data_IF_497962622391
#
_entry.id   IF_497962622391
#
_cell.length_a   1.000
_cell.length_b   1.000
_cell.length_c   1.000
_cell.angle_alpha   90.00
_cell.angle_beta   90.00
_cell.angle_gamma   90.00
#
_symmetry.space_group_name_H-M   'P 1'
#
loop_
_entity.id
_entity.type
_entity.pdbx_description
1 polymer ?
#
# COMPACT_ATOMS: atom_id res chain seq x y z
N UNK A 1 23.38 -59.83 -17.87
CA UNK A 1 22.14 -59.38 -16.94
C UNK A 1 21.99 -59.11 -15.89
N UNK A 2 22.93 -59.83 -14.81
CA UNK A 2 23.02 -58.86 -13.33
C UNK A 2 23.67 -57.74 -13.11
N UNK A 3 24.44 -56.84 -14.42
CA UNK A 3 25.00 -56.21 -14.32
C UNK A 3 23.75 -54.86 -14.55
N UNK A 4 23.19 -55.24 -15.56
CA UNK A 4 22.57 -54.30 -15.97
C UNK A 4 21.01 -54.23 -15.03
N UNK A 5 20.32 -54.85 -14.35
CA UNK A 5 18.98 -55.00 -13.48
C UNK A 5 20.09 -54.25 -12.10
N UNK A 6 21.26 -54.20 -12.00
CA UNK A 6 22.11 -53.57 -10.69
C UNK A 6 22.10 -52.09 -11.35
N UNK A 7 21.79 -51.76 -12.28
CA UNK A 7 22.06 -50.29 -12.62
C UNK A 7 20.74 -49.69 -12.57
N UNK A 8 19.72 -50.12 -13.37
CA UNK A 8 18.04 -49.97 -12.90
C UNK A 8 17.82 -49.84 -11.40
N UNK A 9 17.87 -50.96 -10.43
CA UNK A 9 17.63 -50.68 -9.24
C UNK A 9 18.45 -49.27 -8.81
N UNK A 10 19.70 -49.08 -8.79
CA UNK A 10 20.28 -47.96 -8.61
C UNK A 10 19.77 -46.89 -9.02
N UNK A 11 19.53 -46.91 -10.72
CA UNK A 11 18.43 -45.74 -10.69
C UNK A 11 17.13 -45.24 -10.21
N UNK A 12 16.37 -46.83 -9.70
CA UNK A 12 15.43 -46.39 -9.20
C UNK A 12 15.51 -45.84 -7.79
N UNK A 13 16.17 -46.30 -7.18
CA UNK A 13 16.53 -46.02 -5.67
C UNK A 13 16.96 -44.58 -5.81
N UNK A 14 17.61 -43.65 -6.52
CA UNK A 14 18.27 -42.33 -7.06
C UNK A 14 16.82 -41.87 -6.73
N UNK A 15 16.47 -41.89 -8.29
CA UNK A 15 15.18 -41.50 -8.35
C UNK A 15 14.08 -41.02 -7.41
N UNK A 16 13.94 -42.18 -6.61
CA UNK A 16 12.36 -42.52 -5.16
C UNK A 16 13.17 -41.61 -4.21
N UNK A 17 14.72 -41.56 -3.91
CA UNK A 17 15.30 -40.59 -3.29
C UNK A 17 15.17 -39.12 -3.89
N UNK A 18 15.24 -38.84 -4.80
CA UNK A 18 14.40 -37.29 -5.52
C UNK A 18 13.22 -36.52 -5.17
N UNK A 19 12.44 -37.77 -5.61
CA UNK A 19 10.93 -37.64 -4.99
C UNK A 19 10.88 -37.52 -3.78
N UNK A 20 11.08 -38.62 -2.89
CA UNK A 20 10.76 -38.36 -1.49
C UNK A 20 11.55 -36.90 -0.75
N UNK A 21 12.63 -36.50 -0.94
CA UNK A 21 13.39 -35.27 -0.77
C UNK A 21 12.65 -33.92 -1.46
N UNK A 22 11.70 -34.07 -2.94
CA UNK A 22 10.95 -33.35 -3.19
C UNK A 22 9.60 -33.24 -2.57
N UNK A 23 8.98 -34.43 -1.98
CA UNK A 23 7.80 -34.62 -1.16
C UNK A 23 8.04 -33.64 0.22
N UNK A 24 9.24 -33.74 0.82
CA UNK A 24 9.76 -33.32 2.43
C UNK A 24 9.73 -31.84 1.66
N UNK A 25 10.35 -31.28 0.93
CA UNK A 25 10.65 -30.20 0.53
C UNK A 25 9.22 -29.52 1.06
N UNK A 26 8.33 -30.16 -0.23
CA UNK A 26 6.74 -29.29 -0.76
C UNK A 26 6.10 -29.15 0.70
N UNK A 27 6.39 -30.32 1.80
CA UNK A 27 5.24 -30.40 2.83
C UNK A 27 5.79 -29.56 4.15
N UNK A 28 7.42 -29.65 3.94
CA UNK A 28 8.20 -28.27 5.01
C UNK A 28 8.02 -26.77 4.39
N UNK A 29 8.07 -26.81 3.26
CA UNK A 29 7.26 -25.32 2.24
C UNK A 29 5.77 -25.06 2.84
N UNK A 30 4.76 -25.95 2.61
CA UNK A 30 3.35 -25.71 2.78
C UNK A 30 3.37 -25.78 4.17
N UNK A 31 4.10 -26.18 5.00
CA UNK A 31 3.47 -26.09 6.77
C UNK A 31 4.53 -24.99 7.31
N UNK A 32 5.20 -24.24 6.60
CA UNK A 32 5.70 -23.14 6.94
C UNK A 32 5.15 -21.85 6.53
N UNK A 33 4.50 -21.85 4.96
CA UNK A 33 3.50 -21.16 4.60
C UNK A 33 2.34 -21.13 4.89
N UNK A 34 2.16 -22.13 5.81
CA UNK A 34 0.65 -22.32 6.74
C UNK A 34 0.67 -21.95 7.86
N UNK A 35 1.84 -21.93 8.27
CA UNK A 35 2.30 -21.08 10.00
C UNK A 35 2.49 -19.66 9.38
N UNK A 36 2.60 -18.97 8.39
CA UNK A 36 2.84 -17.66 8.67
C UNK A 36 1.25 -16.78 8.20
N UNK A 37 0.01 -17.81 7.53
CA UNK A 37 -1.12 -17.60 7.11
C UNK A 37 -1.97 -17.27 9.11
N UNK A 38 -1.23 -18.47 9.90
CA UNK A 38 -1.49 -18.16 11.23
C UNK A 38 -1.15 -16.97 12.09
N UNK A 39 -0.33 -16.44 11.32
CA UNK A 39 0.41 -15.43 12.51
C UNK A 39 -0.28 -14.19 11.70
N UNK A 40 -1.44 -13.67 13.07
CA UNK A 40 -2.34 -12.70 13.36
C UNK A 40 -1.10 -11.44 12.88
N UNK A 41 -0.01 -11.21 13.39
CA UNK A 41 0.44 -9.94 13.60
C UNK A 41 1.01 -9.29 11.75
N UNK A 42 1.10 -10.87 11.09
CA UNK A 42 1.80 -10.14 9.81
C UNK A 42 0.55 -10.18 8.91
N UNK A 43 -0.87 -11.09 9.11
CA UNK A 43 -1.56 -10.96 8.42
C UNK A 43 -2.14 -9.83 8.56
N UNK A 44 -2.79 -8.83 9.29
CA UNK A 44 -2.85 -7.64 9.56
C UNK A 44 -2.32 -6.53 8.86
N UNK A 45 -0.97 -6.45 9.10
CA UNK A 45 -0.02 -6.01 8.29
C UNK A 45 -0.16 -5.94 6.79
N UNK A 46 -0.51 -6.98 6.46
CA UNK A 46 -0.68 -7.37 5.22
C UNK A 46 -1.43 -7.01 4.78
N UNK A 47 -2.98 -6.85 5.35
CA UNK A 47 -4.17 -6.47 5.15
C UNK A 47 -4.34 -4.87 5.13
N UNK A 48 -3.93 -3.94 5.79
CA UNK A 48 -3.14 -2.66 6.12
C UNK A 48 -2.66 -2.46 4.48
N UNK A 49 -1.38 -3.07 4.19
CA UNK A 49 -0.66 -2.87 3.32
C UNK A 49 -1.40 -3.40 2.13
N UNK A 50 -2.18 -4.13 1.93
CA UNK A 50 -3.43 -4.34 0.81
C UNK A 50 -4.23 -3.24 0.38
N UNK A 51 -4.79 -2.73 1.79
CA UNK A 51 -6.05 -1.45 1.83
C UNK A 51 -5.27 -0.23 1.44
N UNK A 52 -4.01 0.28 1.65
CA UNK A 52 -3.29 1.58 1.77
C UNK A 52 -2.46 1.52 0.04
N UNK A 53 -2.45 0.42 -0.27
CA UNK A 53 -2.06 -0.09 -1.69
C UNK A 53 -2.97 0.11 -2.80
N UNK A 54 -4.18 -0.12 -2.00
CA UNK A 54 -5.61 -0.08 -3.45
C UNK A 54 -5.72 1.71 -2.79
N UNK A 55 -6.22 2.43 -1.81
CA UNK A 55 -6.17 3.51 -2.08
C UNK A 55 -5.36 4.35 -2.50
N UNK A 56 -4.00 4.17 -2.75
CA UNK A 56 -2.64 4.88 -3.32
C UNK A 56 -3.16 4.40 -5.07
N UNK A 57 -3.60 3.42 -5.00
CA UNK A 57 -3.62 3.28 -7.01
C UNK A 57 -4.87 3.77 -7.27
N UNK A 58 -5.83 3.99 -6.45
CA UNK A 58 -7.24 4.57 -7.06
C UNK A 58 -6.72 5.91 -6.54
N UNK A 59 -6.19 6.63 -5.73
CA UNK A 59 -5.52 7.89 -5.65
C UNK A 59 -5.19 8.85 -6.77
N UNK A 60 -4.06 7.68 -7.47
CA UNK A 60 -3.19 7.63 -8.93
C UNK A 60 -3.82 7.69 -9.99
N UNK A 61 -4.65 6.98 -9.85
CA UNK A 61 -6.11 7.24 -10.94
C UNK A 61 -6.95 8.58 -11.30
N UNK A 62 -7.50 8.70 -10.00
CA UNK A 62 -8.48 9.77 -9.89
C UNK A 62 -7.76 10.83 -10.00
N UNK A 63 -6.49 11.27 -9.20
CA UNK A 63 -5.59 12.57 -9.47
C UNK A 63 -5.86 13.20 -10.85
N UNK A 64 -4.77 12.61 -11.80
CA UNK A 64 -5.16 13.24 -12.63
C UNK A 64 -5.91 13.04 -13.75
N UNK A 65 -6.87 12.56 -13.75
CA UNK A 65 -8.70 12.59 -14.58
C UNK A 65 -8.84 13.69 -13.46
N UNK A 66 -9.55 14.00 -12.35
CA UNK A 66 -9.61 14.93 -11.56
C UNK A 66 -9.20 16.68 -12.26
N UNK A 67 -7.67 16.48 -12.11
CA UNK A 67 -6.64 17.53 -12.51
C UNK A 67 -6.85 17.67 -13.79
N UNK A 68 -7.08 17.29 -14.81
CA UNK A 68 -6.94 17.87 -16.27
C UNK A 68 -8.75 17.84 -16.35
N UNK A 69 -9.62 17.14 -16.02
CA UNK A 69 -11.27 17.34 -15.83
C UNK A 69 -11.94 19.57 -16.18
N UNK A 70 -12.43 19.30 -16.77
CA UNK A 70 -13.11 20.97 -16.71
C UNK A 70 -13.66 21.24 -15.87
N UNK A 71 -13.56 22.74 -15.56
CA UNK A 71 -14.33 23.29 -14.02
C UNK A 71 -15.73 23.12 -14.31
N UNK A 72 -16.34 22.89 -15.57
CA UNK A 72 -17.73 22.43 -15.53
C UNK A 72 -18.00 21.54 -15.15
N UNK A 73 -17.33 20.44 -14.91
CA UNK A 73 -17.59 18.88 -13.54
C UNK A 73 -16.65 19.01 -12.77
N UNK A 74 -16.28 20.16 -11.74
CA UNK A 74 -15.85 20.07 -11.12
C UNK A 74 -14.51 19.71 -10.86
N UNK A 75 -13.55 19.83 -11.99
CA UNK A 75 -12.20 19.72 -12.41
C UNK A 75 -11.18 21.14 -11.71
N UNK A 76 -10.16 20.96 -12.25
CA UNK A 76 -9.25 21.88 -12.36
C UNK A 76 -9.04 22.51 -13.59
N UNK A 77 -9.06 21.64 -14.83
CA UNK A 77 -9.14 22.18 -16.07
C UNK A 77 -7.06 22.74 -16.76
N UNK A 78 -6.58 21.42 -15.67
CA UNK A 78 -5.08 21.56 -15.48
C UNK A 78 -4.37 21.03 -17.31
N UNK A 79 -3.61 21.41 -17.95
CA UNK A 79 -3.39 20.51 -19.49
C UNK A 79 -2.58 19.22 -18.49
N UNK A 80 -2.52 18.31 -19.66
CA UNK A 80 -1.82 16.76 -18.86
C UNK A 80 -0.23 17.47 -18.83
N UNK A 81 0.30 18.41 -19.53
CA UNK A 81 1.78 18.44 -19.23
C UNK A 81 1.72 19.18 -17.77
N UNK A 82 1.26 19.99 -17.32
CA UNK A 82 0.77 20.62 -16.16
C UNK A 82 0.72 19.55 -14.71
N UNK A 83 -0.01 18.65 -15.09
CA UNK A 83 -0.26 17.28 -14.02
C UNK A 83 1.02 16.39 -14.52
N UNK A 84 1.62 16.61 -15.10
CA UNK A 84 3.02 15.75 -15.39
C UNK A 84 3.40 16.43 -14.30
N UNK A 85 3.83 17.47 -14.56
CA UNK A 85 5.11 18.17 -13.87
C UNK A 85 5.05 18.24 -12.48
N UNK A 86 3.52 18.47 -12.04
CA UNK A 86 3.27 17.94 -10.70
C UNK A 86 3.97 16.55 -9.89
N UNK A 87 2.74 15.66 -10.56
CA UNK A 87 3.73 14.35 -10.46
C UNK A 87 4.61 14.25 -10.75
N UNK A 88 6.01 14.69 -11.45
CA UNK A 88 7.29 14.71 -11.61
C UNK A 88 7.66 14.96 -10.43
N UNK A 89 7.34 16.09 -10.19
CA UNK A 89 7.76 17.20 -8.85
C UNK A 89 7.51 16.32 -7.44
N UNK A 90 6.80 15.66 -7.32
CA UNK A 90 5.76 14.74 -6.16
C UNK A 90 6.52 13.82 -6.22
N UNK A 91 7.58 12.47 -7.30
CA UNK A 91 7.78 11.75 -7.25
C UNK A 91 9.07 11.96 -6.99
N UNK A 92 10.34 12.96 -7.29
CA UNK A 92 11.43 13.21 -6.96
C UNK A 92 11.28 13.97 -4.91
N UNK A 93 10.24 14.54 -4.57
CA UNK A 93 10.22 15.12 -3.23
C UNK A 93 9.83 13.91 -2.41
N UNK A 94 9.21 12.77 -2.87
CA UNK A 94 8.96 11.30 -2.50
C UNK A 94 10.21 10.75 -1.88
N UNK A 95 10.80 10.65 -2.89
CA UNK A 95 12.24 9.81 -3.02
C UNK A 95 13.02 10.53 -2.26
N UNK A 96 13.56 12.18 -1.66
CA UNK A 96 13.98 12.78 -0.71
C UNK A 96 13.85 12.98 0.57
N UNK A 97 12.16 12.62 0.34
CA UNK A 97 11.66 12.71 1.94
C UNK A 97 12.07 10.88 2.10
N UNK A 98 12.04 9.79 1.82
CA UNK A 98 11.96 8.46 1.90
C UNK A 98 13.84 8.63 2.63
N UNK A 99 14.31 9.14 2.09
CA UNK A 99 15.87 8.66 2.01
C UNK A 99 16.68 9.45 3.82
N UNK A 100 16.09 11.02 3.62
CA UNK A 100 16.51 11.78 4.47
C UNK A 100 15.50 12.14 5.54
N UNK A 101 14.31 11.93 5.45
CA UNK A 101 13.42 12.17 6.48
C UNK A 101 12.88 11.34 7.06
N UNK A 102 12.02 10.63 6.24
CA UNK A 102 11.65 9.40 6.93
C UNK A 102 12.58 8.84 8.10
N UNK A 103 13.54 8.56 7.88
CA UNK A 103 14.25 7.63 8.77
C UNK A 103 14.57 8.35 10.20
N UNK A 104 14.78 9.69 10.28
CA UNK A 104 14.41 10.94 11.39
C UNK A 104 13.09 10.55 12.14
N UNK A 105 11.80 10.55 10.91
CA UNK A 105 10.38 10.90 11.95
C UNK A 105 10.09 8.99 12.77
N UNK A 106 10.99 7.72 11.99
CA UNK A 106 10.47 6.91 12.69
C UNK A 106 11.48 6.31 13.83
N UNK A 107 12.64 6.90 13.71
CA UNK A 107 12.89 7.09 15.79
C UNK A 107 12.52 7.85 16.16
N UNK A 108 11.69 9.15 16.45
CA UNK A 108 11.35 9.72 17.06
C UNK A 108 10.00 8.99 17.52
N UNK A 109 9.12 9.16 16.26
CA UNK A 109 7.66 8.49 16.73
C UNK A 109 7.37 6.79 16.87
N UNK A 110 8.37 5.80 16.38
CA UNK A 110 8.13 4.87 15.78
C UNK A 110 7.20 4.18 15.05
N UNK A 111 6.95 3.36 14.54
CA UNK A 111 6.01 2.76 13.71
C UNK A 111 4.89 3.19 13.62
N UNK A 112 3.76 2.68 14.75
CA UNK A 112 2.78 2.19 14.35
C UNK A 112 2.22 4.07 14.84
N UNK A 113 3.29 5.00 15.55
CA UNK A 113 2.29 6.05 15.97
C UNK A 113 2.54 7.38 14.15
N UNK A 114 4.10 6.87 13.48
CA UNK A 114 4.36 7.50 12.23
C UNK A 114 3.24 7.14 11.15
N UNK A 115 2.98 6.05 11.39
CA UNK A 115 1.43 5.46 10.15
C UNK A 115 0.30 6.02 10.79
N UNK A 116 -0.05 6.37 12.15
CA UNK A 116 -1.44 6.64 12.34
C UNK A 116 -1.71 8.29 12.18
N UNK A 117 -0.36 9.24 12.21
CA UNK A 117 0.34 10.42 12.00
C UNK A 117 0.04 10.59 10.94
N UNK A 118 0.32 10.06 9.56
CA UNK A 118 0.78 9.85 8.12
C UNK A 118 -1.12 10.04 7.83
N UNK A 119 -1.81 8.34 8.25
CA UNK A 119 -3.29 8.40 8.09
C UNK A 119 -4.09 9.62 8.37
N UNK A 120 -4.22 10.15 9.32
CA UNK A 120 -4.89 11.14 9.82
C UNK A 120 -4.18 12.81 8.99
N UNK A 121 -3.11 12.58 8.62
CA UNK A 121 -2.95 13.83 7.91
C UNK A 121 -3.13 13.56 6.56
N UNK A 122 -2.69 12.34 5.63
CA UNK A 122 -3.61 11.83 4.47
C UNK A 122 -5.39 12.23 4.18
N UNK A 123 -6.04 11.73 5.45
CA UNK A 123 -7.37 12.59 5.51
C UNK A 123 -7.70 13.39 5.44
N UNK A 124 -7.00 14.72 6.16
CA UNK A 124 -7.18 15.97 6.28
C UNK A 124 -7.00 16.39 4.96
N UNK A 125 -5.94 15.96 4.16
CA UNK A 125 -5.61 16.41 2.86
C UNK A 125 -6.73 16.15 1.77
N UNK A 126 -7.02 14.95 1.73
CA UNK A 126 -7.99 15.03 0.91
C UNK A 126 -9.39 15.14 1.22
N UNK A 127 -9.73 16.01 2.85
CA UNK A 127 -10.82 16.98 2.44
C UNK A 127 -10.50 18.30 1.94
N UNK A 128 -9.45 18.73 1.90
CA UNK A 128 -9.13 20.16 1.48
C UNK A 128 -8.74 20.17 -0.04
N UNK A 129 -8.99 18.67 -0.60
CA UNK A 129 -8.93 18.80 -2.52
C UNK A 129 -10.12 19.72 -2.88
N UNK A 130 -11.69 19.12 -2.80
CA UNK A 130 -12.85 19.94 -3.22
C UNK A 130 -12.69 21.68 -3.20
N UNK A 131 -12.31 22.09 -1.74
CA UNK A 131 -12.08 23.40 -1.74
C UNK A 131 -11.04 24.24 -2.56
N UNK A 132 -9.40 23.57 -3.06
CA UNK A 132 -8.93 24.07 -3.91
C UNK A 132 -9.69 24.56 -5.09
N UNK A 133 -10.27 24.27 -5.56
CA UNK A 133 -11.22 24.57 -6.66
C UNK A 133 -11.99 26.39 -7.18
N UNK A 134 -11.56 26.65 -5.89
CA UNK A 134 -12.03 27.83 -5.63
C UNK A 134 -10.78 29.11 -6.06
N UNK A 135 -9.96 28.64 -5.69
CA UNK A 135 -7.98 28.93 -5.30
C UNK A 135 -8.08 30.07 -7.26
N UNK A 136 -7.66 30.78 -7.01
CA UNK A 136 -6.80 31.78 -8.18
C UNK A 136 -5.74 30.29 -8.94
N UNK A 137 -5.41 30.56 -10.39
CA UNK A 137 -4.69 29.72 -10.86
C UNK A 137 -2.88 29.57 -10.77
N UNK A 138 -2.11 30.35 -10.13
CA UNK A 138 -1.14 30.74 -9.16
C UNK A 138 -1.00 30.03 -7.95
N UNK A 139 -1.99 29.94 -7.04
CA UNK A 139 -1.97 29.57 -5.73
C UNK A 139 -2.87 27.89 -5.71
N UNK A 140 -3.65 28.12 -6.97
CA UNK A 140 -3.87 26.78 -6.99
C UNK A 140 -2.89 25.59 -7.09
N UNK A 141 -1.99 25.78 -8.41
CA UNK A 141 -1.23 25.07 -8.79
C UNK A 141 0.29 24.89 -7.55
N UNK A 142 0.20 26.18 -7.01
CA UNK A 142 1.35 25.81 -5.96
C UNK A 142 0.69 24.55 -4.74
N UNK A 143 -0.73 25.15 -4.24
CA UNK A 143 -1.41 24.71 -3.13
C UNK A 143 -1.71 22.76 -3.76
N UNK A 144 -1.64 22.58 -5.07
CA UNK A 144 -1.40 21.26 -5.71
C UNK A 144 -0.25 20.92 -5.69
N UNK A 145 0.98 21.79 -6.18
CA UNK A 145 1.92 20.80 -5.46
C UNK A 145 2.37 19.89 -4.48
N UNK A 146 2.04 20.93 -2.93
CA UNK A 146 2.06 20.66 -1.81
C UNK A 146 1.43 19.62 -1.56
N UNK A 147 -0.10 19.67 -1.28
CA UNK A 147 -0.53 18.40 -1.40
C UNK A 147 -0.61 17.35 -1.89
N UNK A 148 -0.49 17.38 -3.05
CA UNK A 148 0.25 15.80 -3.66
C UNK A 148 1.24 15.83 -3.12
N UNK A 149 2.64 16.79 -3.08
CA UNK A 149 4.17 15.94 -2.21
C UNK A 149 3.47 15.68 -0.66
N UNK A 150 2.69 15.85 -0.18
CA UNK A 150 2.38 15.84 0.94
C UNK A 150 1.21 14.32 1.48
N UNK A 151 0.78 14.22 0.71
CA UNK A 151 -0.87 13.11 0.59
C UNK A 151 0.14 11.82 -0.09
N UNK A 152 1.27 12.29 -1.49
CA UNK A 152 2.13 10.76 -1.23
C UNK A 152 3.49 10.46 -0.41
N UNK A 153 3.70 11.54 0.61
CA UNK A 153 4.81 10.84 1.24
C UNK A 153 4.31 10.42 2.74
N UNK A 154 2.57 10.82 2.63
CA UNK A 154 1.48 10.07 3.99
C UNK A 154 1.49 8.81 3.29
N UNK A 155 1.19 7.74 2.33
CA UNK A 155 1.09 7.25 1.86
C UNK A 155 1.99 6.18 1.80
N UNK A 156 3.69 6.87 0.87
CA UNK A 156 4.71 6.31 1.41
C UNK A 156 5.19 5.79 2.71
N UNK A 157 5.17 6.36 3.51
CA UNK A 157 5.37 6.73 4.95
C UNK A 157 4.61 5.09 5.60
N UNK A 158 2.96 5.25 5.25
CA UNK A 158 2.48 4.18 5.79
C UNK A 158 2.34 2.74 5.21
N UNK A 159 2.62 2.73 3.49
CA UNK A 159 3.46 1.42 3.22
C UNK A 159 4.69 0.74 3.58
N UNK A 160 5.40 1.51 4.20
CA UNK A 160 6.78 1.73 4.52
C UNK A 160 6.94 0.64 6.00
N UNK A 161 6.13 1.83 6.72
CA UNK A 161 5.46 0.79 7.75
C UNK A 161 5.02 -0.06 7.93
N UNK A 162 3.96 -0.38 7.07
CA UNK A 162 3.61 -2.24 6.65
C UNK A 162 4.21 -3.04 6.15
N UNK A 163 5.45 -2.40 5.51
CA UNK A 163 6.25 -3.68 5.26
C UNK A 163 7.40 -3.89 6.46
N UNK A 164 7.49 -2.96 7.04
CA UNK A 164 8.49 -3.25 8.22
C UNK A 164 7.82 -4.23 9.28
N UNK A 165 6.27 -3.43 9.58
CA UNK A 165 5.83 -4.35 10.47
C UNK A 165 5.82 -5.66 10.03
N UNK A 166 5.34 -6.10 8.80
CA UNK A 166 5.75 -7.56 8.29
C UNK A 166 6.60 -8.55 8.45
N UNK A 167 8.09 -7.84 8.36
CA UNK A 167 8.97 -8.05 8.39
C UNK A 167 9.54 -8.58 9.58
N UNK A 168 9.00 -7.53 10.95
CA UNK A 168 9.29 -7.79 12.16
C UNK A 168 8.58 -8.67 12.53
N UNK A 169 7.18 -9.10 12.07
CA UNK A 169 6.18 -10.17 12.65
C UNK A 169 6.72 -11.53 12.29
N UNK A 170 7.67 -11.97 11.30
CA UNK A 170 8.08 -12.94 11.13
C UNK A 170 9.78 -13.38 10.99
N UNK A 171 10.36 -14.39 11.63
CA UNK A 171 11.62 -14.94 11.59
C UNK A 171 12.49 -14.68 10.03
N UNK A 172 13.78 -14.37 10.13
CA UNK A 172 14.39 -13.94 9.29
C UNK A 172 14.78 -14.93 7.86
N UNK A 173 14.31 -16.05 8.23
CA UNK A 173 14.19 -17.60 7.21
C UNK A 173 12.85 -17.10 6.30
N UNK A 174 12.06 -16.76 7.14
CA UNK A 174 10.38 -16.61 6.31
C UNK A 174 10.19 -15.10 6.01
N UNK A 175 10.81 -14.50 5.92
CA UNK A 175 10.73 -12.70 5.26
C UNK A 175 10.44 -12.56 4.24
N UNK A 176 10.93 -13.65 3.10
CA UNK A 176 11.34 -13.91 1.71
C UNK A 176 9.91 -14.27 1.40
N UNK A 177 9.66 -15.40 1.66
CA UNK A 177 8.07 -16.19 1.75
C UNK A 177 7.14 -15.06 1.96
N UNK A 178 6.92 -14.62 3.02
CA UNK A 178 6.57 -13.40 3.61
C UNK A 178 5.97 -12.25 2.77
N UNK A 179 6.98 -12.03 2.50
CA UNK A 179 7.35 -10.48 1.47
C UNK A 179 6.46 -11.24 0.07
N UNK A 180 6.85 -12.12 -0.76
CA UNK A 180 6.15 -12.65 -1.92
C UNK A 180 4.81 -13.08 -1.65
N UNK A 181 4.32 -13.02 -0.53
CA UNK A 181 2.86 -13.27 -0.35
C UNK A 181 2.05 -12.27 -0.42
N UNK A 182 2.74 -11.35 0.72
CA UNK A 182 2.16 -10.06 1.01
C UNK A 182 2.33 -9.15 -0.74
N UNK A 183 3.18 -9.12 -1.36
CA UNK A 183 3.30 -8.46 -2.83
C UNK A 183 2.85 -8.96 -3.73
N UNK A 184 2.12 -10.11 -3.28
CA UNK A 184 1.01 -10.92 -4.27
C UNK A 184 -0.25 -10.77 -4.07
N UNK A 185 -0.75 -10.48 -2.88
CA UNK A 185 -1.68 -10.17 -2.75
C UNK A 185 -2.24 -8.37 -2.67
N UNK A 186 -1.24 -7.87 -2.36
CA UNK A 186 -0.91 -6.05 -3.00
C UNK A 186 -1.52 -5.78 -4.62
N UNK A 187 -0.82 -7.02 -5.37
CA UNK A 187 -0.75 -6.47 -5.99
C UNK A 187 -2.00 -7.00 -6.94
N UNK A 188 -2.25 -8.06 -6.66
CA UNK A 188 -3.81 -8.46 -6.84
C UNK A 188 -5.09 -7.40 -6.38
N UNK A 189 -5.04 -6.75 -5.34
CA UNK A 189 -5.59 -6.03 -4.72
C UNK A 189 -5.57 -4.26 -6.13
N UNK A 190 -4.49 -4.12 -5.96
CA UNK A 190 -4.19 -2.92 -6.72
C UNK A 190 -4.50 -2.64 -8.55
N UNK A 191 -4.69 -4.02 -9.25
CA UNK A 191 -5.30 -4.45 -10.12
C UNK A 191 -6.58 -3.61 -10.58
N UNK A 192 -7.53 -3.97 -9.16
CA UNK A 192 -8.74 -3.30 -9.68
C UNK A 192 -8.91 -2.19 -9.48
N UNK A 193 -8.14 -1.30 -8.57
CA UNK A 193 -8.00 -0.23 -8.17
C UNK A 193 -8.52 1.03 -9.36
N UNK A 194 -8.00 1.13 -10.24
CA UNK A 194 -7.94 2.11 -11.56
C UNK A 194 -9.32 1.95 -11.79
N UNK A 195 -9.87 0.32 -12.28
CA UNK A 195 -11.31 0.00 -13.24
C UNK A 195 -12.69 0.76 -12.32
N UNK A 196 -12.31 0.30 -11.00
CA UNK A 196 -12.99 1.23 -9.53
C UNK A 196 -13.06 2.65 -9.56
N UNK A 197 -11.97 3.20 -9.75
CA UNK A 197 -11.55 4.72 -9.15
C UNK A 197 -12.31 5.42 -10.87
N UNK A 198 -11.70 4.56 -12.11
CA UNK A 198 -12.72 5.17 -13.32
C UNK A 198 -14.20 5.23 -13.12
N UNK A 199 -14.72 4.43 -12.93
CA UNK A 199 -16.01 4.17 -12.54
C UNK A 199 -17.02 5.53 -12.05
N UNK A 200 -16.00 5.37 -10.61
CA UNK A 200 -16.90 6.15 -9.68
C UNK A 200 -16.40 7.48 -10.07
N UNK A 201 -15.61 8.20 -10.62
CA UNK A 201 -15.06 9.13 -11.24
C UNK A 201 -16.08 9.46 -11.69
N UNK A 202 -16.36 8.66 -13.54
CA UNK A 202 -17.12 8.60 -14.41
C UNK A 202 -18.97 9.10 -14.07
N UNK A 203 -18.96 8.50 -12.84
CA UNK A 203 -20.32 8.73 -12.62
C UNK A 203 -20.75 10.23 -11.72
N UNK A 204 -19.06 9.94 -10.51
CA UNK A 204 -19.29 11.69 -10.51
C UNK A 204 -19.32 12.82 -10.90
N UNK A 205 -18.89 12.68 -12.56
CA UNK A 205 -18.86 13.70 -13.38
C UNK A 205 -20.28 13.77 -13.91
N UNK A 206 -20.98 12.46 -14.05
CA UNK A 206 -22.15 12.78 -14.35
C UNK A 206 -23.39 13.07 -13.47
N UNK A 207 -23.02 13.30 -11.96
CA UNK A 207 -23.83 14.19 -11.11
C UNK A 207 -23.56 15.36 -10.24
N UNK A 208 -22.61 16.13 -11.19
CA UNK A 208 -22.14 17.87 -10.79
C UNK A 208 -23.69 18.15 -10.40
N UNK A 209 -24.74 17.99 -11.18
CA UNK A 209 -26.19 18.99 -10.39
C UNK A 209 -26.54 18.34 -9.66
N UNK A 210 -26.67 17.46 -8.69
CA UNK A 210 -27.67 17.20 -7.76
C UNK A 210 -27.52 18.32 -6.55
N UNK A 211 -28.63 18.06 -5.79
CA UNK A 211 -29.10 19.08 -5.02
C UNK A 211 -28.45 18.67 -3.94
N UNK A 212 -27.40 18.06 -3.32
CA UNK A 212 -27.35 17.59 -1.94
C UNK A 212 -25.87 17.78 -1.80
N UNK A 213 -24.90 17.39 -2.95
CA UNK A 213 -23.36 17.30 -2.75
C UNK A 213 -22.81 16.99 -3.74
N UNK A 214 -22.00 18.28 -4.41
CA UNK A 214 -21.21 18.06 -6.06
C UNK A 214 -20.79 16.76 -6.27
N UNK A 215 -20.36 16.15 -7.43
CA UNK A 215 -19.97 14.84 -7.40
C UNK A 215 -18.84 14.89 -7.05
N UNK A 216 -17.82 16.10 -7.54
CA UNK A 216 -16.38 16.11 -7.02
C UNK A 216 -16.03 15.65 -4.94
N UNK A 217 -16.91 16.24 -4.49
CA UNK A 217 -16.37 16.58 -3.09
C UNK A 217 -17.30 14.97 -2.63
N UNK A 218 -18.46 13.86 -3.83
CA UNK A 218 -18.51 12.73 -3.15
C UNK A 218 -17.32 11.83 -3.25
N UNK A 219 -16.59 12.06 -4.50
CA UNK A 219 -15.03 11.06 -4.57
C UNK A 219 -14.14 11.64 -3.69
N UNK A 220 -14.01 12.54 -3.59
CA UNK A 220 -13.28 12.60 -2.25
C UNK A 220 -13.28 12.46 -1.34
N UNK A 221 -14.96 12.40 -0.91
CA UNK A 221 -15.13 11.88 0.51
C UNK A 221 -15.46 10.47 0.91
N UNK A 222 -15.63 9.55 -1.00
CA UNK A 222 -15.10 8.05 -0.56
C UNK A 222 -13.45 8.20 -0.48
N UNK A 223 -12.95 8.28 -1.23
CA UNK A 223 -11.52 8.17 -0.80
C UNK A 223 -11.24 8.21 0.69
N UNK A 224 -11.46 9.70 1.14
CA UNK A 224 -11.43 9.65 2.69
C UNK A 224 -11.91 8.76 3.67
N UNK A 225 -13.11 7.80 3.11
CA UNK A 225 -13.55 6.68 3.96
C UNK A 225 -12.87 5.40 3.87
N UNK A 226 -12.22 5.17 2.44
CA UNK A 226 -11.05 4.01 2.63
C UNK A 226 -9.67 4.61 3.92
N UNK A 227 -9.28 6.03 3.41
CA UNK A 227 -8.60 6.17 4.42
C UNK A 227 -8.71 6.09 5.79
N UNK A 228 -10.01 6.54 6.02
CA UNK A 228 -10.90 6.65 7.67
C UNK A 228 -10.58 4.90 8.17
N UNK A 229 -10.88 3.95 6.59
CA UNK A 229 -10.89 2.72 7.32
C UNK A 229 -9.21 2.19 7.38
N UNK A 230 -8.30 2.52 6.90
CA UNK A 230 -7.16 2.27 6.55
C UNK A 230 -6.11 2.71 8.42
N UNK A 231 -7.14 3.80 8.93
CA UNK A 231 -6.52 4.66 10.40
C UNK A 231 -7.43 3.58 11.11
N UNK A 232 -8.50 3.48 11.05
CA UNK A 232 -8.90 2.48 12.46
C UNK A 232 -8.49 1.27 12.29
N UNK A 233 -8.00 0.61 10.91
CA UNK A 233 -6.85 -0.74 10.65
C UNK A 233 -5.58 -0.52 11.64
N UNK A 234 -5.34 0.99 11.56
CA UNK A 234 -3.72 0.76 12.26
C UNK A 234 -3.85 0.79 13.92
N UNK A 235 -5.15 0.69 14.49
CA UNK A 235 -5.59 0.80 15.58
C UNK A 235 -5.23 -1.08 16.23
N UNK A 236 -4.91 -1.09 17.68
CA UNK A 236 -5.38 -2.22 18.03
C UNK A 236 -6.76 -2.71 18.48
N UNK A 237 -7.48 -3.80 18.17
CA UNK A 237 -6.73 -5.00 17.97
C UNK A 237 -6.02 -5.50 17.05
N UNK A 238 -6.50 -4.59 15.65
CA UNK A 238 -6.27 -5.56 14.20
C UNK A 238 -4.68 -5.21 13.99
N UNK A 239 -4.13 -4.68 14.14
CA UNK A 239 -2.43 -4.19 14.25
C UNK A 239 -1.60 -4.64 15.65
N UNK A 240 -1.63 -6.12 16.23
CA UNK A 240 -1.11 -6.69 16.90
C UNK A 240 0.07 -6.75 16.46
N UNK A 241 1.01 -5.68 17.41
CA UNK A 241 2.70 -5.96 17.32
C UNK A 241 3.29 -7.13 17.87
N UNK A 242 3.78 -8.49 17.52
CA UNK A 242 4.65 -9.45 17.99
C UNK A 242 5.18 -8.38 19.02
N UNK A 243 4.97 -8.94 20.63
CA UNK A 243 6.00 -8.23 21.91
C UNK A 243 7.37 -8.50 21.48
N UNK A 244 8.10 -7.33 21.07
CA UNK A 244 9.71 -7.40 21.40
C UNK A 244 9.68 -7.98 22.46
N UNK A 245 10.49 -9.38 22.63
CA UNK A 245 10.75 -10.09 24.06
C UNK A 245 12.15 -8.87 24.30
N UNK A 246 11.87 -8.15 25.35
CA UNK A 246 12.88 -7.61 26.19
C UNK A 246 13.37 -8.65 26.85
N UNK A 247 14.20 -9.19 26.44
CA UNK A 247 15.09 -10.27 27.57
C UNK A 247 16.47 -10.24 26.95
N UNK A 248 17.50 -9.17 27.52
CA UNK A 248 19.16 -8.76 26.98
C UNK A 248 19.70 -7.90 28.02
N UNK A 249 19.36 -7.45 28.81
CA UNK A 249 19.95 -6.35 29.49
C UNK A 249 20.66 -7.53 30.93
N UNK A 250 21.86 -8.34 30.32
CA UNK A 250 22.42 -8.58 31.34
C UNK A 250 23.82 -8.98 30.44
N UNK A 251 24.98 -7.44 31.46
CA UNK A 251 26.15 -7.58 31.38
C UNK A 251 26.46 -6.32 31.62
#
# INVERSE_FOLDING_TARGET
>A
MHRLEKREDQATDLLMAHLSNSEDFVRKHNTSTWSLFKNWPLMSSIILFCITCFDDMAYLEIFPLWAESNKKYGGLGFSTEDVGNVLLVTGSGVLLYQTFVYPCIIKVLGLINTSCVAAILSMMLLLTYPPMANLSKPWLYCAMNIASLLKNNCVATIVTCSFILQNNSVPQDQRATANGIATTLMSFSKTFAPAGAGIMFSWAQKHQHAFFIPGDQILFFLLAMVVFVEFICTFKPFLAMTKESSSGSCH
#
